data_IF_362689271455
#
_entry.id   IF_362689271455
#
_cell.length_a   1.000
_cell.length_b   1.000
_cell.length_c   1.000
_cell.angle_alpha   90.00
_cell.angle_beta   90.00
_cell.angle_gamma   90.00
#
_symmetry.space_group_name_H-M   'P 1'
#
loop_
_entity.id
_entity.type
_entity.pdbx_description
1 polymer ?
#
# COMPACT_ATOMS: atom_id res chain seq x y z
N UNK A 1 -7.33 22.06 11.04
CA UNK A 1 -6.66 21.20 10.39
C UNK A 1 -6.08 21.43 9.71
N UNK A 2 -4.23 21.16 10.10
CA UNK A 2 -2.84 21.31 9.25
C UNK A 2 -3.13 20.41 8.33
N UNK A 3 -2.58 20.75 6.99
CA UNK A 3 -2.25 19.79 6.02
C UNK A 3 -0.95 19.29 6.05
N UNK A 4 -0.79 17.44 6.00
CA UNK A 4 -0.20 16.64 6.28
C UNK A 4 0.59 16.45 4.88
N UNK A 5 1.95 16.20 4.28
CA UNK A 5 2.55 15.70 3.40
C UNK A 5 3.33 14.11 3.53
N UNK A 6 2.75 13.34 2.75
CA UNK A 6 3.68 11.96 2.93
C UNK A 6 4.92 12.20 3.00
N UNK A 7 4.98 11.33 4.18
CA UNK A 7 6.78 11.92 4.56
C UNK A 7 8.09 10.80 3.76
N UNK A 8 7.42 10.05 3.18
CA UNK A 8 9.00 9.47 2.99
C UNK A 8 7.94 9.01 0.97
N UNK A 9 9.47 7.73 0.69
CA UNK A 9 9.25 8.10 -0.85
C UNK A 9 8.27 6.54 -0.94
N UNK A 10 8.50 6.46 -1.97
CA UNK A 10 7.59 4.93 -2.65
C UNK A 10 8.87 4.36 -3.01
N UNK A 11 8.65 3.13 -2.04
CA UNK A 11 9.45 1.49 -3.06
C UNK A 11 9.07 1.24 -4.35
N UNK A 12 10.10 1.14 -5.19
CA UNK A 12 9.60 0.88 -6.97
C UNK A 12 11.46 0.97 -7.15
N UNK A 13 11.23 0.04 -8.49
CA UNK A 13 12.43 0.04 -9.14
C UNK A 13 11.88 -0.21 -10.68
N UNK A 14 12.83 -0.41 -11.56
CA UNK A 14 12.58 -0.45 -13.29
C UNK A 14 12.01 -1.56 -13.23
N UNK A 15 12.61 -2.81 -12.67
CA UNK A 15 11.70 -3.75 -12.16
C UNK A 15 10.58 -4.41 -11.46
N UNK A 16 10.27 -3.70 -10.91
CA UNK A 16 8.92 -3.76 -10.11
C UNK A 16 7.64 -4.22 -10.66
N UNK A 17 7.15 -5.35 -10.77
CA UNK A 17 5.89 -5.97 -11.19
C UNK A 17 4.63 -5.45 -10.79
N UNK A 18 4.35 -5.32 -9.71
CA UNK A 18 3.16 -5.06 -9.19
C UNK A 18 3.26 -3.60 -8.07
N UNK A 19 2.37 -2.91 -8.29
CA UNK A 19 2.42 -1.44 -6.94
C UNK A 19 1.14 -1.46 -6.13
N UNK A 20 1.18 -2.06 -4.72
CA UNK A 20 0.47 -1.76 -3.73
C UNK A 20 0.31 -0.44 -2.94
N UNK A 21 -1.03 0.05 -3.03
CA UNK A 21 -1.35 1.70 -2.63
C UNK A 21 -2.20 1.36 -1.68
N UNK A 22 -1.70 2.17 -0.38
CA UNK A 22 -2.79 2.17 1.08
C UNK A 22 -3.29 3.89 0.51
N UNK A 23 -3.94 4.44 1.42
CA UNK A 23 -4.68 5.26 1.32
C UNK A 23 -3.41 6.53 2.01
N UNK A 24 -2.84 6.72 3.22
CA UNK A 24 -1.92 7.76 3.60
C UNK A 24 -1.93 6.88 4.97
N UNK A 25 -0.25 7.24 4.93
CA UNK A 25 0.55 6.50 6.01
C UNK A 25 0.05 6.52 8.01
N UNK A 26 0.16 5.09 8.21
CA UNK A 26 -0.17 5.54 10.09
C UNK A 26 0.35 6.54 11.17
N UNK A 27 0.20 6.88 11.90
CA UNK A 27 0.62 7.69 12.48
C UNK A 27 2.20 7.37 12.65
N UNK A 28 2.45 5.77 13.19
CA UNK A 28 3.63 4.73 13.55
C UNK A 28 4.59 5.12 12.35
N UNK A 29 3.63 4.80 11.32
CA UNK A 29 4.23 4.68 9.83
C UNK A 29 5.07 5.82 9.57
N UNK A 30 4.49 7.23 9.68
CA UNK A 30 5.12 8.44 9.71
C UNK A 30 5.99 8.74 10.09
N UNK A 31 5.86 8.17 11.75
CA UNK A 31 7.17 8.27 12.48
C UNK A 31 8.65 7.65 11.99
N UNK A 32 7.94 6.67 11.76
CA UNK A 32 9.16 5.52 11.38
C UNK A 32 9.70 5.86 9.76
N UNK A 33 8.91 6.49 9.08
CA UNK A 33 9.20 6.95 7.70
C UNK A 33 9.28 5.43 6.78
N UNK A 34 8.40 4.44 7.20
CA UNK A 34 8.43 3.40 6.37
C UNK A 34 6.38 2.68 6.54
N UNK A 35 6.54 1.88 4.92
CA UNK A 35 5.03 1.31 4.85
C UNK A 35 4.45 0.37 6.15
N UNK A 36 3.37 0.27 6.19
CA UNK A 36 2.77 -0.58 7.40
C UNK A 36 3.68 -0.81 8.10
N UNK A 37 3.96 0.17 9.25
CA UNK A 37 5.51 0.14 10.33
C UNK A 37 4.75 -0.14 11.79
N UNK A 38 3.09 0.16 12.14
CA UNK A 38 2.58 -0.29 13.13
C UNK A 38 2.60 -1.95 13.19
N UNK A 39 3.43 -2.34 14.38
CA UNK A 39 3.66 -3.65 14.64
C UNK A 39 1.96 -5.04 14.48
N UNK A 40 1.30 -4.03 14.92
CA UNK A 40 -0.02 -4.61 14.74
C UNK A 40 -0.97 -4.68 13.45
N UNK A 41 -0.12 -3.93 12.30
CA UNK A 41 -0.64 -4.05 11.00
C UNK A 41 -0.29 -5.42 10.90
N UNK A 42 -0.81 -6.44 10.19
CA UNK A 42 -0.99 -7.42 9.77
C UNK A 42 -0.32 -7.88 8.53
N UNK A 43 -0.05 -6.70 7.49
CA UNK A 43 1.15 -6.49 6.04
C UNK A 43 2.03 -7.47 5.94
N UNK A 44 3.10 -7.19 6.97
CA UNK A 44 4.55 -7.87 6.48
C UNK A 44 3.85 -9.40 6.90
N UNK A 45 3.59 -9.87 7.89
CA UNK A 45 2.84 -11.24 8.17
C UNK A 45 2.38 -12.17 7.00
N UNK A 46 1.31 -10.84 6.24
CA UNK A 46 0.68 -12.21 5.22
C UNK A 46 2.15 -12.07 3.98
N UNK A 47 2.76 -10.94 3.98
CA UNK A 47 4.02 -11.15 2.91
C UNK A 47 4.87 -12.55 3.28
N UNK A 48 5.30 -12.81 4.57
CA UNK A 48 6.25 -13.53 5.07
C UNK A 48 4.88 -15.13 4.56
N UNK A 49 4.05 -15.19 5.18
CA UNK A 49 3.34 -16.44 5.15
C UNK A 49 3.40 -16.92 3.43
N UNK A 50 3.04 -15.89 2.55
CA UNK A 50 2.84 -15.86 1.52
C UNK A 50 4.01 -16.36 0.66
N UNK A 51 5.36 -15.60 0.98
CA UNK A 51 6.52 -15.66 0.25
C UNK A 51 7.28 -16.68 1.16
N UNK A 52 6.82 -17.36 2.13
CA UNK A 52 7.72 -18.34 2.99
C UNK A 52 9.26 -18.07 3.33
N UNK A 53 9.01 -16.78 3.96
CA UNK A 53 10.49 -16.51 4.15
C UNK A 53 10.51 -15.66 5.94
N UNK A 54 11.06 -14.87 5.98
CA UNK A 54 11.41 -13.98 7.23
C UNK A 54 12.14 -12.79 6.61
N UNK A 55 11.34 -11.94 7.07
CA UNK A 55 11.38 -10.01 6.24
C UNK A 55 12.59 -9.21 7.28
N UNK A 56 13.32 -9.53 6.92
CA UNK A 56 14.55 -8.85 8.10
C UNK A 56 14.65 -7.36 7.35
N UNK A 57 14.70 -7.41 6.08
CA UNK A 57 14.80 -5.68 5.29
C UNK A 57 14.09 -6.04 4.25
N UNK A 58 12.54 -4.96 4.86
CA UNK A 58 11.39 -5.01 3.91
C UNK A 58 11.95 -4.52 2.67
N UNK A 59 12.28 -3.29 2.59
CA UNK A 59 12.52 -2.63 0.88
C UNK A 59 13.23 -3.61 0.67
N UNK A 60 14.49 -4.42 0.43
CA UNK A 60 15.02 -5.45 0.40
C UNK A 60 14.34 -6.73 -0.62
N UNK A 61 13.54 -7.11 0.72
CA UNK A 61 12.45 -8.22 -0.11
C UNK A 61 11.43 -7.60 -1.02
N UNK A 62 10.84 -6.09 -0.91
CA UNK A 62 9.81 -5.95 -2.11
C UNK A 62 10.88 -5.53 -3.35
N UNK A 63 12.00 -5.44 -3.53
CA UNK A 63 13.03 -5.30 -4.47
C UNK A 63 13.23 -6.98 -4.59
N UNK A 64 13.22 -7.58 -4.24
CA UNK A 64 13.65 -9.26 -4.65
C UNK A 64 12.36 -9.88 -5.12
N UNK A 65 11.26 -9.13 -4.50
CA UNK A 65 9.97 -9.53 -4.95
C UNK A 65 9.29 -9.09 -6.40
N UNK A 66 9.78 -7.56 -6.18
CA UNK A 66 9.29 -6.84 -7.64
C UNK A 66 8.05 -6.17 -7.23
N UNK A 67 7.68 -6.04 -6.16
CA UNK A 67 7.02 -5.32 -5.10
C UNK A 67 7.05 -3.76 -5.25
N UNK A 68 6.36 -3.30 -6.09
CA UNK A 68 6.14 -1.52 -5.45
C UNK A 68 5.43 -1.21 -4.19
N UNK A 69 5.80 -0.10 -3.53
CA UNK A 69 4.90 0.33 -2.21
C UNK A 69 4.63 1.93 -2.45
N UNK A 70 3.34 2.62 -2.40
CA UNK A 70 2.91 3.74 -2.60
C UNK A 70 1.77 3.99 -1.48
N UNK A 71 1.31 5.16 -1.28
CA UNK A 71 0.20 5.47 -1.21
C UNK A 71 -0.79 5.85 -2.27
N UNK A 72 -1.97 6.22 -2.38
CA UNK A 72 -2.76 6.93 -3.17
C UNK A 72 -2.59 8.42 -2.99
N UNK A 73 -2.47 8.72 -1.31
CA UNK A 73 -2.56 10.43 -1.03
C UNK A 73 -1.32 11.30 -0.92
N UNK A 74 -0.65 12.23 -1.42
CA UNK A 74 0.52 13.02 -1.44
C UNK A 74 0.17 13.45 0.15
N UNK A 75 -0.44 14.68 0.18
CA UNK A 75 -1.11 15.27 1.07
C UNK A 75 -2.88 14.98 1.42
N UNK A 76 -2.91 15.69 2.63
CA UNK A 76 -3.95 15.76 3.25
C UNK A 76 -4.30 16.08 4.61
N UNK A 77 -5.61 16.58 5.49
CA UNK A 77 -5.85 16.88 6.27
C UNK A 77 -6.48 15.33 7.28
N UNK A 78 -5.69 14.82 8.52
CA UNK A 78 -5.98 13.71 9.32
C UNK A 78 -6.19 13.75 10.61
N UNK A 79 -7.32 13.13 11.08
CA UNK A 79 -6.95 13.14 12.91
C UNK A 79 -6.12 11.75 12.79
N UNK A 80 -5.19 11.57 13.46
CA UNK A 80 -4.29 10.47 13.58
C UNK A 80 -4.09 9.37 12.09
N UNK A 81 -4.91 8.28 12.95
CA UNK A 81 -4.58 7.24 11.83
C UNK A 81 -5.70 6.72 11.02
N UNK A 82 -6.97 7.43 11.22
CA UNK A 82 -8.29 7.14 11.02
C UNK A 82 -8.22 8.01 9.45
N UNK A 83 -8.49 6.69 8.69
CA UNK A 83 -8.98 7.01 7.46
C UNK A 83 -10.64 7.71 6.73
N UNK A 84 -11.87 7.47 8.00
CA UNK A 84 -12.65 8.39 7.66
C UNK A 84 -12.34 10.16 8.51
N UNK A 85 -11.41 9.84 8.35
CA UNK A 85 -10.94 11.70 9.10
C UNK A 85 -10.67 12.62 8.06
N UNK A 86 -10.20 11.74 6.65
CA UNK A 86 -9.36 12.56 5.86
C UNK A 86 -10.55 13.44 4.82
N UNK A 87 -9.22 14.50 4.75
CA UNK A 87 -10.06 15.33 3.44
C UNK A 87 -9.23 16.29 2.91
N UNK A 88 -9.15 17.27 1.95
CA UNK A 88 -8.46 17.86 1.47
C UNK A 88 -7.34 17.39 0.93
N UNK A 89 -8.23 16.13 0.37
CA UNK A 89 -6.80 15.25 -0.39
C UNK A 89 -6.13 16.18 -1.51
N UNK A 90 -4.80 15.50 -1.70
CA UNK A 90 -4.08 15.98 -2.70
C UNK A 90 -3.18 14.65 -3.73
N UNK A 91 -3.30 14.48 -4.55
CA UNK A 91 -2.73 12.67 -5.00
C UNK A 91 -2.08 12.06 -5.22
N UNK A 92 -1.13 11.43 -5.51
CA UNK A 92 -0.14 11.38 -5.75
C UNK A 92 -0.02 11.01 -7.08
N UNK A 93 1.29 11.51 -8.20
CA UNK A 93 0.86 10.80 -9.68
C UNK A 93 1.31 9.40 -10.17
N UNK A 94 0.57 8.65 -9.77
CA UNK A 94 0.52 7.44 -9.63
C UNK A 94 1.06 6.74 -11.38
N UNK A 95 0.76 7.85 -12.38
CA UNK A 95 0.90 7.31 -13.61
C UNK A 95 2.65 7.41 -13.83
N UNK A 96 2.93 8.69 -13.50
CA UNK A 96 4.52 8.86 -13.99
C UNK A 96 4.57 7.67 -13.07
N UNK A 97 4.93 7.42 -12.18
CA UNK A 97 5.57 6.39 -10.83
C UNK A 97 6.14 5.18 -11.30
N UNK A 98 4.61 4.54 -12.37
CA UNK A 98 4.29 3.38 -13.44
C UNK A 98 5.65 3.45 -14.61
N UNK A 99 6.20 4.78 -15.41
CA UNK A 99 6.45 4.82 -16.52
C UNK A 99 7.83 4.29 -15.72
N UNK A 100 8.22 3.65 -16.95
CA UNK A 100 9.44 3.22 -17.17
C UNK A 100 9.60 1.61 -16.52
N UNK A 101 8.84 1.22 -15.56
CA UNK A 101 8.49 -0.41 -15.02
C UNK A 101 7.84 -1.07 -15.41
N UNK A 102 8.07 -2.12 -14.71
CA UNK A 102 7.35 -3.65 -15.03
C UNK A 102 6.28 -3.60 -14.47
N UNK A 103 5.64 -2.70 -14.07
CA UNK A 103 3.96 -2.33 -13.33
C UNK A 103 3.27 -2.96 -14.53
N UNK A 104 2.14 -4.43 -13.82
CA UNK A 104 1.18 -4.49 -14.85
C UNK A 104 -0.06 -4.77 -14.01
N UNK A 105 -0.15 -4.03 -12.88
CA UNK A 105 -1.16 -4.39 -12.01
C UNK A 105 -0.76 -3.90 -10.77
N UNK A 106 -2.13 -3.43 -10.52
CA UNK A 106 -2.34 -2.30 -9.01
C UNK A 106 -2.65 -2.68 -8.04
N UNK A 107 -2.55 -2.86 -6.87
CA UNK A 107 -3.61 -3.21 -5.30
C UNK A 107 -3.89 -2.35 -4.68
N UNK A 108 -5.18 -1.88 -4.18
CA UNK A 108 -5.35 -1.08 -3.54
C UNK A 108 -5.31 -1.88 -1.72
N UNK A 109 -5.45 -1.29 -0.74
CA UNK A 109 -5.57 -1.61 0.80
C UNK A 109 -6.22 -1.06 0.95
N UNK A 110 -7.49 -1.80 1.45
CA UNK A 110 -8.24 -1.13 1.75
C UNK A 110 -9.66 -0.39 1.09
N UNK A 111 -10.62 0.03 1.65
CA UNK A 111 -11.97 0.37 0.92
C UNK A 111 -11.55 2.28 0.65
N UNK A 112 -10.85 2.52 1.54
CA UNK A 112 -10.84 4.14 1.75
C UNK A 112 -9.68 4.57 0.10
N UNK A 113 -8.67 3.70 0.03
CA UNK A 113 -7.62 3.96 -0.70
C UNK A 113 -8.27 2.99 -2.48
N UNK A 114 -9.01 2.37 -2.28
CA UNK A 114 -9.88 2.11 -3.59
C UNK A 114 -10.57 2.81 -4.33
N UNK A 115 -11.44 3.71 -3.12
CA UNK A 115 -12.69 4.80 -3.60
C UNK A 115 -11.61 6.29 -4.31
N UNK A 116 -10.39 6.54 -3.29
CA UNK A 116 -9.86 7.71 -3.87
C UNK A 116 -9.05 7.28 -5.19
N UNK A 117 -8.77 6.39 -5.40
CA UNK A 117 -7.80 5.37 -6.70
C UNK A 117 -8.82 5.75 -7.54
N UNK A 118 -10.52 5.56 -7.52
CA UNK A 118 -11.41 5.33 -8.87
C UNK A 118 -11.98 6.88 -9.13
N UNK A 119 -11.70 7.70 -8.33
CA UNK A 119 -11.87 8.98 -7.84
C UNK A 119 -10.93 10.04 -8.65
N UNK A 120 -10.26 9.84 -8.33
CA UNK A 120 -8.87 10.85 -8.43
C UNK A 120 -7.37 10.16 -10.03
N UNK A 121 -7.45 8.88 -9.75
CA UNK A 121 -6.46 8.54 -10.62
C UNK A 121 -6.46 7.97 -11.90
N UNK A 122 -6.18 8.61 -12.85
CA UNK A 122 -6.17 7.85 -14.12
C UNK A 122 -5.07 7.35 -14.73
N UNK A 123 -5.08 5.81 -15.07
CA UNK A 123 -3.96 5.06 -14.97
C UNK A 123 -5.00 3.81 -15.94
N UNK A 124 -3.95 2.90 -17.04
CA UNK A 124 -4.56 2.20 -17.55
C UNK A 124 -4.33 0.81 -17.36
N UNK A 125 -3.47 0.67 -16.12
CA UNK A 125 -3.00 -0.28 -15.40
C UNK A 125 -4.19 -0.73 -14.68
N UNK A 126 -4.74 -2.35 -14.62
CA UNK A 126 -5.45 -3.01 -13.98
C UNK A 126 -5.18 -2.65 -12.07
N UNK A 127 -6.69 -2.11 -12.11
CA UNK A 127 -6.43 -2.10 -10.42
C UNK A 127 -7.54 -3.15 -9.48
N UNK A 128 -7.06 -3.76 -8.74
CA UNK A 128 -7.65 -4.51 -7.92
C UNK A 128 -8.14 -4.33 -5.96
N UNK A 129 -8.79 -4.45 -5.74
CA UNK A 129 -8.99 -3.61 -4.43
C UNK A 129 -8.82 -5.22 -3.16
N UNK A 130 -8.03 -4.97 -2.61
CA UNK A 130 -7.76 -5.82 -1.33
C UNK A 130 -8.55 -5.28 -0.38
N UNK A 131 -8.70 -6.47 1.22
CA UNK A 131 -9.19 -5.57 2.12
C UNK A 131 -7.59 -5.04 3.11
N UNK A 132 -8.07 -4.11 4.00
CA UNK A 132 -6.91 -3.77 4.33
C UNK A 132 -6.36 -4.53 5.79
N UNK A 133 -4.91 -4.42 5.88
CA UNK A 133 -4.37 -5.23 7.08
C UNK A 133 -4.27 -4.45 7.71
N UNK A 134 -4.68 -3.23 8.19
CA UNK A 134 -4.78 -3.15 9.64
C UNK A 134 -5.41 -3.73 10.13
N UNK A 135 -5.28 -3.77 11.78
CA UNK A 135 -5.84 -4.34 13.06
C UNK A 135 -7.13 -3.59 13.11
N UNK A 136 -7.30 -1.97 12.77
CA UNK A 136 -8.57 -1.83 12.84
C UNK A 136 -9.85 -2.50 11.85
N UNK A 137 -9.36 -3.29 11.01
CA UNK A 137 -10.50 -4.39 9.97
C UNK A 137 -10.45 -5.70 10.97
N UNK A 138 -11.11 -5.72 11.63
CA UNK A 138 -10.79 -6.52 13.09
C UNK A 138 -12.05 -8.32 12.29
N UNK A 139 -12.59 -8.07 11.65
CA UNK A 139 -13.51 -8.97 10.86
C UNK A 139 -13.07 -10.01 9.80
N UNK A 140 -11.34 -9.28 9.69
CA UNK A 140 -10.66 -10.31 8.77
C UNK A 140 -9.90 -10.59 9.60
N UNK A 141 -9.65 -11.98 9.54
CA UNK A 141 -8.50 -12.78 10.59
C UNK A 141 -7.37 -12.99 9.33
N UNK A 142 -6.33 -13.32 9.94
CA UNK A 142 -4.68 -13.55 9.12
C UNK A 142 -5.13 -14.62 7.77
N UNK A 143 -5.54 -15.41 7.95
CA UNK A 143 -6.07 -16.51 6.86
C UNK A 143 -6.68 -16.18 6.21
N UNK A 144 -7.69 -15.72 6.36
CA UNK A 144 -8.56 -14.76 5.21
C UNK A 144 -7.79 -13.12 4.58
N UNK A 145 -7.02 -12.89 5.05
CA UNK A 145 -6.03 -11.73 4.67
C UNK A 145 -5.33 -12.68 3.81
N UNK A 146 -4.63 -13.83 4.03
CA UNK A 146 -3.30 -14.40 3.64
C UNK A 146 -4.22 -14.96 2.17
N UNK A 147 -5.79 -15.31 2.06
CA UNK A 147 -6.24 -15.96 1.06
C UNK A 147 -6.33 -14.71 0.22
N UNK A 148 -6.59 -13.48 0.13
CA UNK A 148 -7.20 -12.27 -0.46
C UNK A 148 -5.84 -11.89 -1.28
N UNK A 149 -4.82 -12.00 -0.65
CA UNK A 149 -3.32 -11.25 -0.98
C UNK A 149 -2.83 -12.38 -2.05
N UNK A 150 -3.65 -13.63 -1.81
CA UNK A 150 -2.38 -14.99 -2.71
C UNK A 150 -2.11 -14.18 -3.95
N UNK A 151 -2.89 -12.97 -4.56
CA UNK A 151 -3.22 -12.56 -6.38
C UNK A 151 -1.93 -12.09 -5.99
N UNK A 152 -1.24 -11.27 -5.06
CA UNK A 152 -0.25 -10.30 -5.24
C UNK A 152 1.19 -11.31 -5.40
N UNK A 153 1.20 -12.22 -4.46
CA UNK A 153 2.99 -13.56 -4.97
C UNK A 153 2.30 -13.83 -6.73
N UNK A 154 0.83 -14.62 -6.70
CA UNK A 154 1.08 -15.00 -8.45
C UNK A 154 1.10 -14.09 -9.25
N UNK A 155 1.14 -12.35 -8.74
CA UNK A 155 1.48 -11.32 -10.08
C UNK A 155 2.63 -11.34 -10.23
N UNK A 156 3.39 -11.28 -8.91
CA UNK A 156 5.11 -11.03 -8.68
C UNK A 156 5.60 -12.22 -9.85
N UNK A 157 4.98 -13.15 -9.86
CA UNK A 157 5.63 -14.37 -11.05
C UNK A 157 6.08 -13.99 -12.00
#
# INVERSE_FOLDING_TARGET
MSIITHPFPPVVDSHSKVLILGSFPSVISRRQNFYYANRNNRFWKVMEILFDETINDKEAFCHAHHIALWDVIASCTITGSSDASIGNVSVNDIASLIENTDIKIIFTTGKKAYHLYQKHVKCDVPVVSLPSTSSANAAMHLDDLVAAYRIVEESCQ
#
